data_IF_992847163840
#
_entry.id   IF_992847163840
#
_cell.length_a   1.000
_cell.length_b   1.000
_cell.length_c   1.000
_cell.angle_alpha   90.00
_cell.angle_beta   90.00
_cell.angle_gamma   90.00
#
_symmetry.space_group_name_H-M   'P 1'
#
loop_
_entity.id
_entity.type
_entity.pdbx_description
1 polymer ?
#
# COMPACT_ATOMS: atom_id res chain seq x y z
N UNK A 1 5.83 -8.89 -10.25
CA UNK A 1 6.34 -8.15 -11.37
C UNK A 1 4.92 -7.70 -12.03
N UNK A 2 5.25 -8.87 -13.15
CA UNK A 2 4.76 -8.89 -14.49
C UNK A 2 2.74 -9.53 -14.26
N UNK A 3 2.45 -9.92 -12.75
CA UNK A 3 1.31 -10.09 -12.82
C UNK A 3 0.72 -9.07 -11.43
N UNK A 4 1.36 -8.18 -10.82
CA UNK A 4 0.52 -7.01 -10.19
C UNK A 4 0.87 -5.92 -11.34
N UNK A 5 1.30 -5.71 -12.52
CA UNK A 5 1.17 -4.88 -13.71
C UNK A 5 -0.12 -4.80 -14.65
N UNK A 6 -0.43 -6.07 -14.59
CA UNK A 6 -1.72 -6.69 -14.95
C UNK A 6 -3.18 -6.43 -13.77
N UNK A 7 -2.61 -6.23 -12.64
CA UNK A 7 -3.65 -6.34 -11.76
C UNK A 7 -4.14 -5.39 -11.36
N UNK A 8 -3.30 -4.02 -11.66
CA UNK A 8 -3.15 -2.47 -11.41
C UNK A 8 -3.65 -2.01 -12.54
N UNK A 9 -3.27 -2.61 -13.68
CA UNK A 9 -4.21 -1.77 -15.01
C UNK A 9 -5.62 -2.35 -14.87
N UNK A 10 -6.12 -3.14 -14.58
CA UNK A 10 -7.30 -4.26 -14.53
C UNK A 10 -8.27 -3.06 -13.30
N UNK A 11 -7.11 -2.73 -12.50
CA UNK A 11 -8.14 -2.05 -11.51
C UNK A 11 -8.20 -0.71 -12.04
N UNK A 12 -7.33 0.03 -12.37
CA UNK A 12 -7.10 1.28 -12.90
C UNK A 12 -8.06 1.34 -14.29
N UNK A 13 -8.55 0.42 -15.06
CA UNK A 13 -9.66 0.42 -15.85
C UNK A 13 -11.01 0.30 -15.70
N UNK A 14 -11.17 -0.72 -14.46
CA UNK A 14 -12.35 -0.22 -13.43
C UNK A 14 -12.84 0.81 -13.24
N UNK A 15 -11.78 1.40 -12.51
CA UNK A 15 -12.17 2.85 -11.71
C UNK A 15 -12.23 3.97 -12.93
N UNK A 16 -11.90 3.97 -13.97
CA UNK A 16 -11.86 4.85 -15.76
C UNK A 16 -13.23 4.46 -15.63
N UNK A 17 -13.94 2.82 -16.18
CA UNK A 17 -14.58 2.72 -17.15
C UNK A 17 -15.97 2.49 -16.27
N UNK A 18 -16.08 2.30 -14.88
CA UNK A 18 -17.43 1.58 -13.96
C UNK A 18 -17.17 3.47 -13.06
N UNK A 19 -16.44 4.01 -12.55
CA UNK A 19 -16.25 4.76 -11.55
C UNK A 19 -15.35 6.28 -12.72
N UNK A 20 -16.16 6.17 -13.70
CA UNK A 20 -15.57 7.60 -14.24
C UNK A 20 -14.06 8.43 -13.87
N UNK A 21 -13.48 7.38 -13.71
CA UNK A 21 -11.88 8.69 -12.62
C UNK A 21 -11.25 8.72 -14.46
N UNK A 22 -10.84 9.81 -14.43
CA UNK A 22 -10.31 10.75 -15.42
C UNK A 22 -8.57 11.04 -14.77
N UNK A 23 -8.50 11.01 -13.84
CA UNK A 23 -6.94 11.49 -13.36
C UNK A 23 -5.89 10.71 -13.87
N UNK A 24 -4.77 11.23 -13.50
CA UNK A 24 -3.42 10.02 -13.59
C UNK A 24 -3.47 8.94 -12.99
N UNK A 25 -3.45 8.08 -12.94
CA UNK A 25 -3.01 6.60 -11.63
C UNK A 25 -1.84 7.28 -11.27
N UNK A 26 -2.50 7.42 -9.64
CA UNK A 26 -1.32 7.64 -8.62
C UNK A 26 -0.39 6.51 -7.94
N UNK A 27 0.84 7.12 -7.45
CA UNK A 27 1.51 6.18 -6.62
C UNK A 27 2.36 6.63 -5.36
N UNK A 28 2.60 5.87 -4.48
CA UNK A 28 2.84 6.70 -3.50
C UNK A 28 4.57 6.40 -3.35
N UNK A 29 5.29 6.96 -3.25
CA UNK A 29 6.81 7.43 -3.30
C UNK A 29 7.60 7.66 -2.21
N UNK A 30 7.50 6.21 -1.17
CA UNK A 30 8.02 6.16 -0.21
C UNK A 30 9.23 6.57 -0.17
N UNK A 31 10.15 6.59 -1.11
CA UNK A 31 11.42 7.06 -0.93
C UNK A 31 11.81 7.97 -0.43
N UNK A 32 10.53 8.98 -0.37
CA UNK A 32 10.43 10.88 0.10
C UNK A 32 10.01 10.48 1.41
N UNK A 33 9.34 9.67 1.45
CA UNK A 33 8.55 9.61 2.88
C UNK A 33 9.74 8.71 4.23
N UNK A 34 10.56 8.25 3.52
CA UNK A 34 10.94 6.87 4.37
C UNK A 34 11.85 7.66 6.15
N UNK A 35 12.21 8.71 5.87
CA UNK A 35 12.71 9.39 7.08
C UNK A 35 11.59 9.50 8.17
N UNK A 36 10.49 9.84 7.59
CA UNK A 36 9.20 10.22 8.31
C UNK A 36 7.99 9.01 7.72
N UNK A 37 7.69 7.87 7.68
CA UNK A 37 6.71 7.40 6.83
C UNK A 37 5.30 7.44 7.96
N UNK A 38 5.26 7.71 8.91
CA UNK A 38 4.45 7.70 9.72
C UNK A 38 3.21 9.08 9.04
N UNK A 39 4.20 10.73 8.76
CA UNK A 39 4.05 11.82 8.50
C UNK A 39 3.56 11.90 6.84
N UNK A 40 3.85 10.93 6.49
CA UNK A 40 3.34 10.41 5.02
C UNK A 40 2.23 11.53 4.52
N UNK A 41 2.07 12.15 3.58
CA UNK A 41 1.07 12.70 3.02
C UNK A 41 -0.47 11.82 2.61
N UNK A 42 -0.02 10.82 2.19
CA UNK A 42 -0.82 9.67 1.87
C UNK A 42 -1.78 9.21 3.03
N UNK A 43 -1.20 9.47 4.24
CA UNK A 43 -1.70 8.82 5.58
C UNK A 43 -2.41 10.11 6.41
N UNK A 44 -2.79 10.98 5.77
CA UNK A 44 -3.23 12.38 6.86
C UNK A 44 -4.87 11.65 6.94
N UNK A 45 -5.32 12.69 8.10
CA UNK A 45 -6.59 12.37 8.88
C UNK A 45 -7.63 12.76 7.72
N UNK A 46 -7.37 13.89 6.29
CA UNK A 46 -8.43 14.53 5.82
C UNK A 46 -8.88 13.34 5.30
N UNK A 47 -10.52 13.37 5.71
CA UNK A 47 -11.22 12.92 5.08
C UNK A 47 -11.60 12.89 3.37
N UNK A 48 -11.16 14.09 2.97
CA UNK A 48 -11.14 14.39 1.38
C UNK A 48 -9.78 13.84 0.89
N UNK A 49 -8.48 14.17 1.78
CA UNK A 49 -7.44 13.89 0.55
C UNK A 49 -6.56 12.97 1.14
N UNK A 50 -6.77 12.84 2.31
CA UNK A 50 -6.03 11.22 2.99
C UNK A 50 -6.62 9.95 3.10
N UNK A 51 -6.02 9.14 3.12
CA UNK A 51 -5.90 7.50 3.26
C UNK A 51 -6.61 6.59 4.40
N UNK A 52 -6.37 7.84 5.61
CA UNK A 52 -5.96 7.75 6.74
C UNK A 52 -4.85 6.93 7.43
N UNK A 53 -4.47 7.26 8.39
CA UNK A 53 -3.02 6.50 9.34
C UNK A 53 -3.55 5.34 9.85
N UNK A 54 -2.78 4.91 11.55
CA UNK A 54 -3.23 4.03 12.01
C UNK A 54 -4.07 3.87 13.00
N UNK A 55 -5.12 2.62 12.95
CA UNK A 55 -6.33 2.46 13.22
C UNK A 55 -6.47 2.32 14.93
N UNK A 56 -7.24 2.17 15.64
CA UNK A 56 -7.36 2.34 16.79
C UNK A 56 -7.20 0.51 17.35
N UNK A 57 -6.01 0.62 17.61
CA UNK A 57 -5.37 -1.11 18.34
C UNK A 57 -5.60 -1.56 19.75
N UNK A 58 -6.39 -0.70 20.35
CA UNK A 58 -6.12 -0.63 22.12
C UNK A 58 -6.73 0.26 22.90
N UNK A 59 -8.03 0.33 22.49
CA UNK A 59 -9.25 0.85 23.34
C UNK A 59 -9.57 0.25 24.33
N UNK A 60 -9.97 -0.94 23.82
CA UNK A 60 -10.41 -2.43 24.27
C UNK A 60 -9.65 -3.54 23.99
N UNK A 61 -10.17 -4.68 24.73
CA UNK A 61 -10.12 -6.16 24.25
C UNK A 61 -10.60 -6.92 23.04
N UNK A 62 -11.62 -5.87 22.62
CA UNK A 62 -12.09 -6.11 21.38
C UNK A 62 -11.51 -5.16 19.95
N UNK A 63 -10.54 -4.19 20.37
CA UNK A 63 -9.78 -3.59 19.05
C UNK A 63 -9.18 -4.63 17.89
N UNK A 64 -9.41 -4.13 17.33
CA UNK A 64 -9.20 -4.29 15.71
C UNK A 64 -8.39 -3.35 14.84
N UNK A 65 -7.62 -2.19 15.13
CA UNK A 65 -6.77 -1.90 14.49
C UNK A 65 -7.96 -1.14 13.44
N UNK A 66 -8.78 -0.84 13.74
CA UNK A 66 -9.42 -0.16 12.67
C UNK A 66 -9.45 1.42 12.41
N UNK A 67 -8.94 1.97 11.37
CA UNK A 67 -8.97 3.17 10.90
C UNK A 67 -10.07 4.30 11.32
N UNK A 68 -9.23 4.95 12.13
CA UNK A 68 -10.08 6.27 13.08
C UNK A 68 -10.10 7.45 12.09
N UNK A 69 -9.77 7.98 11.29
CA UNK A 69 -9.50 9.42 9.95
C UNK A 69 -9.16 9.13 8.90
N UNK A 70 -9.37 9.92 8.02
CA UNK A 70 -8.92 9.94 6.42
C UNK A 70 -10.44 9.14 6.17
N UNK A 71 -10.16 9.22 4.79
CA UNK A 71 -11.42 9.03 3.57
C UNK A 71 -12.43 7.40 3.47
N UNK A 72 -11.46 6.46 4.61
CA UNK A 72 -11.92 5.13 4.57
C UNK A 72 -12.38 4.70 6.02
N UNK A 73 -12.51 6.25 6.97
CA UNK A 73 -13.00 6.14 8.68
C UNK A 73 -14.42 5.54 8.39
N UNK A 74 -14.95 4.54 9.01
CA UNK A 74 -16.28 4.38 9.33
C UNK A 74 -16.99 5.65 9.32
N UNK A 75 -16.84 6.54 10.56
CA UNK A 75 -17.03 8.10 10.67
C UNK A 75 -17.52 8.62 9.07
N UNK A 76 -16.85 8.32 8.09
CA UNK A 76 -16.76 9.35 6.89
C UNK A 76 -16.78 8.81 5.62
N UNK A 77 -18.39 7.60 5.91
CA UNK A 77 -18.85 6.70 4.83
C UNK A 77 -18.98 5.61 4.99
N UNK A 78 -19.15 5.14 6.40
CA UNK A 78 -18.98 3.72 6.55
C UNK A 78 -18.40 2.69 5.62
N UNK A 79 -17.42 2.68 5.27
CA UNK A 79 -16.67 1.96 4.10
C UNK A 79 -16.12 0.64 5.24
N UNK A 80 -16.64 -0.49 4.23
CA UNK A 80 -16.21 -1.69 4.78
C UNK A 80 -16.28 -2.68 3.61
N UNK A 81 -15.20 -3.65 4.14
CA UNK A 81 -14.24 -4.67 3.19
C UNK A 81 -15.48 -6.07 3.43
N UNK A 82 -15.54 -6.46 2.50
CA UNK A 82 -16.60 -7.77 2.45
C UNK A 82 -15.86 -9.23 2.40
N UNK A 83 -14.04 -9.37 2.48
CA UNK A 83 -13.39 -10.29 2.61
C UNK A 83 -12.20 -10.22 3.42
N UNK A 84 -11.99 -11.18 4.38
CA UNK A 84 -12.04 -12.72 4.40
C UNK A 84 -13.66 -12.75 4.83
N UNK A 85 -13.85 -12.05 5.67
CA UNK A 85 -15.51 -11.67 6.58
C UNK A 85 -15.61 -10.11 6.28
N UNK A 86 -16.97 -9.61 6.62
CA UNK A 86 -17.46 -8.05 6.85
C UNK A 86 -17.08 -7.18 7.71
N UNK A 87 -15.88 -6.68 7.60
CA UNK A 87 -15.28 -5.80 8.70
C UNK A 87 -14.83 -4.30 8.44
N UNK A 88 -14.43 -3.17 8.86
CA UNK A 88 -13.41 -1.85 8.48
C UNK A 88 -12.27 -2.21 8.32
N UNK A 89 -11.85 -1.25 7.45
CA UNK A 89 -10.54 -1.25 7.10
C UNK A 89 -9.45 -0.90 8.62
N UNK A 90 -8.60 -1.95 8.78
CA UNK A 90 -7.45 -2.01 9.56
C UNK A 90 -6.44 -1.66 9.05
N UNK A 91 -5.50 -0.95 10.06
CA UNK A 91 -3.90 -0.37 9.73
C UNK A 91 -3.36 -0.75 11.39
N UNK A 92 -2.13 -0.71 11.33
CA UNK A 92 -1.42 -1.16 12.59
C UNK A 92 0.18 -0.52 11.94
N UNK A 93 -0.12 0.88 11.96
CA UNK A 93 1.21 1.07 11.37
C UNK A 93 2.45 0.85 12.36
N UNK A 94 3.62 0.63 12.26
CA UNK A 94 4.92 -0.19 12.62
C UNK A 94 5.94 -0.41 12.13
N UNK A 95 7.22 -0.01 12.30
CA UNK A 95 8.90 -0.31 11.95
C UNK A 95 9.07 -1.24 12.37
N UNK A 96 8.86 -1.96 13.14
CA UNK A 96 9.10 -3.31 13.75
C UNK A 96 7.80 -4.25 14.19
N UNK A 97 7.45 -4.90 13.25
CA UNK A 97 6.68 -6.06 13.34
C UNK A 97 6.73 -6.99 14.99
N UNK A 98 7.94 -7.33 14.99
CA UNK A 98 8.20 -8.69 16.32
C UNK A 98 8.01 -9.69 14.94
N UNK A 99 7.75 -9.98 13.53
CA UNK A 99 7.19 -11.46 13.27
C UNK A 99 8.52 -12.29 12.95
N UNK A 100 10.07 -11.50 12.47
CA UNK A 100 11.04 -12.01 12.19
C UNK A 100 12.19 -11.85 13.21
N UNK A 101 13.14 -12.76 13.55
CA UNK A 101 14.31 -12.73 14.34
C UNK A 101 14.98 -11.79 13.69
N UNK A 102 15.31 -10.75 14.51
CA UNK A 102 16.99 -9.86 13.57
C UNK A 102 15.97 -8.77 12.65
N UNK A 103 14.69 -8.43 12.91
CA UNK A 103 13.54 -7.48 11.94
C UNK A 103 14.29 -6.45 11.82
N UNK A 104 14.90 -5.58 10.70
CA UNK A 104 15.11 -4.18 10.69
C UNK A 104 14.07 -3.09 10.49
N UNK A 105 14.30 -2.11 11.08
CA UNK A 105 13.21 -1.02 10.64
C UNK A 105 12.33 -1.37 9.31
N UNK A 106 11.13 -1.36 8.96
CA UNK A 106 10.51 -1.14 7.71
C UNK A 106 11.35 -0.23 6.87
N UNK A 107 11.37 1.22 7.21
CA UNK A 107 11.53 2.45 6.77
C UNK A 107 13.14 2.14 6.07
N UNK A 108 14.46 0.49 6.50
CA UNK A 108 15.28 0.65 5.95
C UNK A 108 15.72 0.42 4.79
N UNK A 109 15.00 -0.49 3.71
CA UNK A 109 14.87 -0.38 2.40
C UNK A 109 14.02 0.86 1.76
N UNK A 110 13.61 1.58 2.33
CA UNK A 110 12.58 2.73 1.56
C UNK A 110 13.26 3.74 1.16
N UNK A 111 14.91 3.91 1.83
CA UNK A 111 15.70 5.41 0.77
C UNK A 111 15.84 5.67 -0.22
N UNK A 112 16.24 6.61 -0.72
CA UNK A 112 16.12 6.74 -2.14
C UNK A 112 17.78 6.48 -2.49
N UNK A 113 18.56 5.77 -2.20
CA UNK A 113 20.03 5.30 -1.87
C UNK A 113 19.53 3.97 -2.19
N UNK A 114 19.16 3.33 -1.64
CA UNK A 114 18.59 1.70 -1.83
C UNK A 114 17.53 1.70 -2.98
N UNK A 115 16.66 2.17 -3.33
CA UNK A 115 15.94 2.40 -4.09
C UNK A 115 16.31 3.03 -5.47
N UNK A 116 17.75 3.46 -5.37
CA UNK A 116 18.56 3.73 -6.59
C UNK A 116 19.46 3.07 -7.02
N UNK A 117 19.96 1.89 -5.93
CA UNK A 117 20.69 1.15 -6.02
C UNK A 117 19.99 -0.59 -6.69
N UNK A 118 18.72 -0.57 -6.43
CA UNK A 118 17.72 -1.55 -6.67
C UNK A 118 17.66 -1.56 -8.03
N UNK A 119 17.61 -0.21 -8.79
CA UNK A 119 17.23 -0.35 -10.28
C UNK A 119 18.43 -0.13 -10.66
N UNK A 120 19.67 0.61 -10.68
CA UNK A 120 20.32 1.05 -10.98
C UNK A 120 21.97 -0.13 -11.32
N UNK A 121 21.98 -0.78 -10.52
CA UNK A 121 22.72 -1.91 -9.85
C UNK A 121 22.38 -3.08 -10.39
N UNK A 122 21.48 -3.62 -10.40
CA UNK A 122 20.53 -5.06 -10.93
C UNK A 122 20.04 -4.92 -12.56
N UNK A 123 20.16 -3.74 -13.40
CA UNK A 123 20.25 -3.96 -14.51
C UNK A 123 20.46 -4.62 -15.63
N UNK A 124 19.66 -5.69 -16.29
CA UNK A 124 20.22 -6.79 -16.97
C UNK A 124 20.00 -7.87 -16.01
N UNK A 125 20.09 -8.01 -14.80
CA UNK A 125 20.03 -8.65 -13.71
C UNK A 125 18.52 -9.38 -12.99
N UNK A 126 17.14 -9.88 -13.82
CA UNK A 126 16.11 -9.72 -13.23
C UNK A 126 15.69 -10.86 -12.22
N UNK A 127 16.87 -11.26 -11.50
CA UNK A 127 16.61 -12.23 -9.95
C UNK A 127 17.16 -11.20 -8.72
N UNK A 128 18.29 -10.82 -9.54
CA UNK A 128 18.58 -9.77 -7.95
C UNK A 128 17.58 -8.60 -8.30
N UNK A 129 17.23 -7.93 -9.16
CA UNK A 129 16.12 -6.74 -9.40
C UNK A 129 14.91 -7.52 -8.63
N UNK A 130 14.32 -8.63 -8.97
CA UNK A 130 13.18 -8.95 -7.98
C UNK A 130 13.45 -9.21 -7.09
N UNK A 131 15.18 -9.67 -6.20
CA UNK A 131 14.78 -10.12 -5.02
C UNK A 131 14.88 -8.88 -4.06
N UNK A 132 15.70 -7.80 -4.63
CA UNK A 132 15.92 -6.29 -4.57
C UNK A 132 13.90 -5.42 -4.05
N UNK A 133 12.91 -5.75 -4.91
CA UNK A 133 11.84 -5.56 -4.95
C UNK A 133 11.07 -5.99 -4.04
N UNK A 134 11.46 -7.26 -3.98
CA UNK A 134 10.35 -7.36 -2.81
C UNK A 134 10.31 -7.79 -1.64
N UNK A 135 11.98 -7.22 -1.66
CA UNK A 135 12.62 -6.39 -0.22
C UNK A 135 11.74 -4.56 -0.02
N UNK A 136 11.60 -4.12 -0.71
CA UNK A 136 11.33 -3.17 -1.23
C UNK A 136 9.57 -3.20 -0.95
N UNK A 137 8.58 -3.85 -1.09
CA UNK A 137 7.54 -4.42 -1.35
C UNK A 137 7.04 -4.59 -0.04
N UNK A 138 7.65 -5.93 1.03
CA UNK A 138 7.39 -6.77 1.92
C UNK A 138 7.28 -5.66 2.72
N UNK A 139 8.49 -4.84 2.92
CA UNK A 139 8.70 -3.44 3.75
C UNK A 139 7.17 -2.54 3.99
N UNK A 140 6.64 -2.33 3.01
CA UNK A 140 5.41 -1.03 2.93
C UNK A 140 4.20 -2.21 3.69
N UNK A 141 3.96 -3.13 3.15
CA UNK A 141 2.99 -4.31 3.22
C UNK A 141 3.16 -4.36 4.98
N UNK A 142 4.04 -4.65 5.23
CA UNK A 142 4.58 -4.78 6.98
C UNK A 142 4.18 -3.31 7.69
N UNK A 143 4.59 -2.26 7.02
CA UNK A 143 4.72 -1.35 7.68
C UNK A 143 3.51 -0.45 7.89
N UNK A 144 2.21 -0.84 7.35
CA UNK A 144 1.32 -0.13 7.20
C UNK A 144 0.69 -1.57 8.53
N UNK A 145 0.85 -2.83 8.14
CA UNK A 145 0.51 -3.63 8.92
C UNK A 145 -1.30 -3.94 8.21
N UNK A 146 -1.91 -4.25 9.70
CA UNK A 146 -3.24 -4.72 9.12
C UNK A 146 -4.00 -5.46 7.83
N UNK A 147 -5.00 -4.84 7.44
CA UNK A 147 -5.31 -5.73 6.08
C UNK A 147 -4.06 -5.48 5.08
N UNK A 148 -3.32 -4.58 4.57
CA UNK A 148 -2.90 -4.70 3.74
C UNK A 148 -1.44 -6.05 4.19
N UNK A 149 -0.92 -5.78 5.44
CA UNK A 149 0.22 -7.03 5.52
C UNK A 149 -0.90 -8.52 5.59
N UNK A 150 -1.98 -8.24 5.42
CA UNK A 150 -2.36 -9.34 5.56
C UNK A 150 -2.92 -10.50 7.05
N UNK A 151 -3.22 -9.21 7.73
CA UNK A 151 -3.37 -9.93 9.07
C UNK A 151 -4.87 -10.24 9.06
N UNK A 152 -5.20 -11.40 10.05
CA UNK A 152 -6.01 -11.85 10.39
C UNK A 152 -7.00 -10.90 10.94
N UNK A 153 -8.52 -10.76 11.10
CA UNK A 153 -9.08 -10.20 11.29
C UNK A 153 -9.67 -10.64 12.69
N UNK A 154 -9.26 -9.93 13.95
CA UNK A 154 -9.45 -10.65 15.11
C UNK A 154 -11.10 -11.14 15.80
N UNK A 155 -11.84 -10.98 14.71
CA UNK A 155 -13.34 -11.62 14.75
C UNK A 155 -13.17 -13.18 13.55
N UNK A 156 -12.09 -13.55 13.69
CA UNK A 156 -11.92 -14.40 12.99
C UNK A 156 -10.96 -15.61 13.47
N UNK A 157 -11.13 -16.51 13.96
CA UNK A 157 -9.74 -17.48 14.17
C UNK A 157 -8.00 -17.81 13.33
N UNK A 158 -7.39 -17.54 13.57
CA UNK A 158 -5.91 -17.05 13.07
C UNK A 158 -5.44 -18.64 12.24
N UNK A 159 -6.07 -19.64 12.93
CA UNK A 159 -5.94 -20.68 11.76
C UNK A 159 -6.80 -20.40 10.32
N UNK A 160 -7.71 -19.83 11.08
CA UNK A 160 -8.94 -19.97 9.79
C UNK A 160 -8.28 -18.88 8.56
N UNK A 161 -7.26 -17.92 8.88
CA UNK A 161 -6.45 -16.74 7.90
C UNK A 161 -5.14 -17.33 7.29
N UNK A 162 -4.96 -19.01 7.58
CA UNK A 162 -3.78 -19.44 7.38
C UNK A 162 -3.81 -19.70 5.82
N UNK A 163 -2.56 -19.46 4.98
CA UNK A 163 -2.44 -19.36 3.37
C UNK A 163 -3.80 -18.44 2.91
N UNK A 164 -4.13 -17.56 3.65
CA UNK A 164 -4.97 -16.48 2.95
C UNK A 164 -4.73 -14.96 2.93
N UNK A 165 -3.90 -14.48 3.99
CA UNK A 165 -3.09 -13.58 4.17
C UNK A 165 -3.16 -12.53 2.93
N UNK A 166 -2.37 -13.21 2.28
CA UNK A 166 -1.82 -12.71 0.59
C UNK A 166 -2.77 -12.11 -0.34
N UNK A 167 -4.25 -12.97 0.20
CA UNK A 167 -5.76 -12.55 -0.72
C UNK A 167 -6.42 -11.67 -0.39
N UNK A 168 -6.48 -10.46 0.70
CA UNK A 168 -7.10 -9.81 0.97
C UNK A 168 -6.11 -8.80 1.34
N UNK A 169 -4.56 -8.60 0.67
CA UNK A 169 -4.09 -7.32 0.76
C UNK A 169 -4.63 -6.11 -0.18
N UNK A 170 -5.22 -6.49 -1.26
CA UNK A 170 -5.44 -5.23 -1.93
C UNK A 170 -6.92 -4.73 -0.78
N UNK A 171 -7.90 -4.98 -0.36
CA UNK A 171 -8.73 -4.44 0.30
C UNK A 171 -8.48 -3.06 0.67
N UNK A 172 -7.33 -3.07 1.60
CA UNK A 172 -6.87 -1.43 1.66
C UNK A 172 -5.77 -0.88 0.48
N UNK A 173 -6.69 0.35 0.22
CA UNK A 173 -6.36 1.30 -0.88
C UNK A 173 -5.51 1.65 -1.10
N UNK A 174 -4.28 1.73 -0.42
CA UNK A 174 -2.83 2.01 -0.38
C UNK A 174 -2.12 0.67 -1.35
N UNK A 175 -2.76 -0.58 -1.59
CA UNK A 175 -1.91 -1.11 -2.01
C UNK A 175 -1.77 -0.83 -3.89
N UNK A 176 -2.81 -0.64 -4.45
CA UNK A 176 -2.52 -0.21 -5.58
C UNK A 176 -1.73 1.70 -5.67
N UNK A 177 -1.86 2.33 -4.90
CA UNK A 177 -0.75 3.35 -5.18
C UNK A 177 0.76 2.49 -4.67
N UNK A 178 1.22 1.37 -3.86
CA UNK A 178 2.09 0.80 -3.48
C UNK A 178 2.51 -0.20 -5.09
N UNK A 179 2.02 -0.83 -5.49
CA UNK A 179 2.23 -1.01 -6.55
C UNK A 179 2.14 -0.63 -7.90
N UNK A 180 1.73 0.47 -8.18
CA UNK A 180 1.77 1.55 -9.07
C UNK A 180 3.39 1.98 -9.07
N UNK A 181 4.03 2.28 -7.73
CA UNK A 181 5.12 2.49 -7.18
C UNK A 181 6.07 1.95 -7.77
N UNK A 182 5.72 0.33 -7.16
CA UNK A 182 6.51 -0.62 -7.80
C UNK A 182 6.70 -0.77 -9.32
N UNK A 183 5.27 -0.86 -9.85
CA UNK A 183 5.47 -0.80 -11.58
C UNK A 183 6.01 0.28 -12.22
N UNK A 184 6.62 1.70 -11.55
CA UNK A 184 7.03 2.28 -11.68
C UNK A 184 8.54 2.36 -11.85
N UNK A 185 9.15 1.52 -10.43
CA UNK A 185 10.50 1.23 -10.11
C UNK A 185 10.85 0.15 -11.57
N UNK A 186 9.99 -0.72 -12.10
CA UNK A 186 9.91 -1.66 -12.52
C UNK A 186 10.43 -1.25 -14.40
N UNK A 187 9.54 -0.37 -14.36
CA UNK A 187 9.37 0.63 -15.91
C UNK A 187 10.87 1.50 -15.77
N UNK A 188 11.42 1.93 -14.68
CA UNK A 188 12.94 2.46 -15.07
C UNK A 188 14.02 1.46 -15.24
N UNK A 189 13.92 0.45 -15.18
CA UNK A 189 15.35 -0.65 -15.27
C UNK A 189 15.23 -0.47 -16.70
N UNK A 190 13.86 -0.79 -17.33
CA UNK A 190 13.77 -1.39 -18.53
C UNK A 190 13.86 -0.01 -19.73
N UNK A 191 13.68 1.25 -19.05
CA UNK A 191 13.58 2.32 -20.06
C UNK A 191 15.47 2.77 -20.14
N UNK A 192 15.91 3.41 -21.40
CA UNK A 192 16.94 3.92 -21.21
C UNK A 192 16.89 4.91 -20.33
N UNK A 193 18.53 5.54 -19.96
CA UNK A 193 18.48 6.67 -18.91
C UNK A 193 18.30 7.50 -19.44
N UNK A 194 17.67 8.30 -18.72
CA UNK A 194 16.53 9.71 -18.74
C UNK A 194 15.77 10.15 -19.78
N UNK A 195 14.86 8.51 -19.61
CA UNK A 195 13.69 8.89 -20.35
C UNK A 195 12.33 9.63 -19.11
N UNK A 196 11.84 10.72 -19.55
CA UNK A 196 10.92 11.36 -18.78
C UNK A 196 9.48 10.52 -18.42
N UNK A 197 9.09 9.91 -17.55
CA UNK A 197 8.33 9.78 -16.94
C UNK A 197 7.22 10.70 -16.48
N UNK A 198 5.64 10.95 -16.69
CA UNK A 198 4.97 11.66 -16.68
C UNK A 198 4.58 11.55 -14.81
N UNK A 199 4.77 13.18 -14.71
CA UNK A 199 4.98 13.17 -13.03
C UNK A 199 3.40 12.68 -12.86
N UNK A 200 3.38 11.76 -12.09
CA UNK A 200 1.61 11.38 -11.53
C UNK A 200 2.10 11.48 -10.03
N UNK A 201 2.47 12.42 -9.68
CA UNK A 201 2.59 13.33 -7.88
C UNK A 201 0.97 13.01 -7.53
N UNK A 202 0.77 12.10 -6.01
CA UNK A 202 -0.42 11.94 -5.34
C UNK A 202 -1.44 13.05 -5.70
N UNK A 203 -2.12 12.46 -6.36
CA UNK A 203 -2.99 13.56 -6.86
C UNK A 203 -4.66 12.88 -6.66
N UNK A 204 -5.15 12.74 -5.54
CA UNK A 204 -6.36 12.63 -4.70
C UNK A 204 -7.47 11.95 -5.82
N UNK A 205 -7.46 10.44 -5.26
CA UNK A 205 -7.61 9.16 -6.05
C UNK A 205 -9.62 9.57 -5.64
N UNK A 206 -9.97 10.22 -4.53
CA UNK A 206 -11.52 10.06 -3.71
C UNK A 206 -12.24 11.49 -4.26
N UNK A 207 -11.33 12.89 -4.73
CA UNK A 207 -11.69 14.11 -4.86
C UNK A 207 -13.41 13.87 -5.93
N UNK A 208 -13.82 12.85 -6.67
CA UNK A 208 -14.48 13.08 -7.85
C UNK A 208 -15.37 12.03 -7.09
N UNK A 209 -15.99 11.33 -5.80
CA UNK A 209 -17.11 10.70 -5.36
C UNK A 209 -16.73 8.92 -5.74
N UNK A 210 -15.16 8.69 -6.20
CA UNK A 210 -15.07 7.16 -5.95
C UNK A 210 -15.17 6.43 -5.03
N UNK A 211 -16.03 6.69 -3.61
CA UNK A 211 -15.61 5.90 -2.88
C UNK A 211 -16.66 4.64 -2.44
N UNK A 212 -18.03 4.78 -3.61
CA UNK A 212 -18.76 3.92 -3.40
C UNK A 212 -19.11 2.88 -4.48
N UNK A 213 -18.10 3.06 -5.75
CA UNK A 213 -17.91 2.39 -7.26
C UNK A 213 -17.04 1.08 -6.75
#
# INVERSE_FOLDING_TARGET
MSADRWFTYLFDTSLRNTCGYRGPTPYWDWSLDHADLFGSPVLEDSPKYGLGGTGDCGSSSEADCTVIAGAFAPSNGNFTLAWPIPHHLRRNLTLITGWFPNEKPQNSTLGPDFVRNAIEQNTGDFFKFQHAMELLHNHIHNFVGGDLAGGCPKALPEEDCKGMAITFTPNDPLFWLHHAQLDRLWNKVHMPPGTPMLPSRFMCLMCNGVRSC
#
